data_IF_773898613777
#
_entry.id   IF_773898613777
#
_cell.length_a   1.000
_cell.length_b   1.000
_cell.length_c   1.000
_cell.angle_alpha   90.00
_cell.angle_beta   90.00
_cell.angle_gamma   90.00
#
_symmetry.space_group_name_H-M   'P 1'
#
loop_
_entity.id
_entity.type
_entity.pdbx_description
1 polymer ?
#
# COMPACT_ATOMS: atom_id res chain seq x y z
N UNK A 1 -6.47 -5.09 -54.38
CA UNK A 1 -5.31 -5.78 -53.68
C UNK A 1 -4.96 -5.03 -52.59
N UNK A 2 -4.72 -3.90 -52.31
CA UNK A 2 -4.00 -3.56 -50.86
C UNK A 2 -4.74 -3.45 -49.76
N UNK A 3 -6.22 -3.74 -49.90
CA UNK A 3 -7.29 -3.80 -48.54
C UNK A 3 -7.17 -5.10 -47.97
N UNK A 4 -6.51 -6.34 -48.51
CA UNK A 4 -6.98 -7.77 -47.82
C UNK A 4 -5.49 -7.60 -46.74
N UNK A 5 -4.42 -7.08 -47.09
CA UNK A 5 -3.33 -7.40 -46.35
C UNK A 5 -3.00 -6.60 -45.26
N UNK A 6 -3.61 -5.12 -45.06
CA UNK A 6 -3.95 -4.49 -43.57
C UNK A 6 -4.93 -5.50 -42.90
N UNK A 7 -5.68 -6.26 -43.10
CA UNK A 7 -6.67 -7.27 -42.13
C UNK A 7 -6.29 -8.29 -41.30
N UNK A 8 -4.98 -8.89 -42.47
CA UNK A 8 -3.74 -9.94 -41.87
C UNK A 8 -2.92 -9.39 -40.85
N UNK A 9 -2.21 -8.19 -40.83
CA UNK A 9 -1.81 -7.37 -39.65
C UNK A 9 -2.32 -6.99 -38.29
N UNK A 10 -3.33 -6.77 -38.59
CA UNK A 10 -4.71 -6.36 -37.50
C UNK A 10 -5.15 -7.34 -37.03
N UNK A 11 -5.15 -8.77 -37.24
CA UNK A 11 -5.76 -10.00 -36.59
C UNK A 11 -4.46 -10.28 -35.67
N UNK A 12 -3.15 -10.83 -36.27
CA UNK A 12 -2.11 -11.18 -35.72
C UNK A 12 -1.70 -9.91 -34.00
N UNK A 13 -1.85 -8.66 -34.07
CA UNK A 13 -1.45 -7.89 -32.66
C UNK A 13 -2.80 -7.86 -31.91
N UNK A 14 -4.01 -8.34 -32.12
CA UNK A 14 -5.31 -8.41 -31.56
C UNK A 14 -4.85 -10.19 -30.75
N UNK A 15 -4.08 -11.05 -31.09
CA UNK A 15 -3.97 -11.96 -30.64
C UNK A 15 -2.88 -11.77 -29.50
N UNK A 16 -1.55 -10.61 -29.50
CA UNK A 16 -0.47 -11.17 -28.62
C UNK A 16 -1.41 -9.94 -27.33
N UNK A 17 -2.62 -9.54 -27.77
CA UNK A 17 -3.20 -8.49 -26.44
C UNK A 17 -4.54 -8.88 -26.21
N UNK A 18 -4.33 -9.59 -25.68
CA UNK A 18 -5.38 -10.29 -24.14
C UNK A 18 -4.72 -9.11 -23.29
N UNK A 19 -6.20 -8.49 -22.72
CA UNK A 19 -6.02 -8.24 -21.21
C UNK A 19 -6.03 -8.85 -20.67
N UNK A 20 -5.07 -9.21 -19.59
CA UNK A 20 -4.86 -9.83 -18.46
C UNK A 20 -5.93 -10.75 -17.84
N UNK A 21 -7.34 -9.21 -17.46
CA UNK A 21 -8.31 -9.70 -16.72
C UNK A 21 -8.76 -10.81 -16.66
N UNK A 22 -8.73 -11.96 -17.77
CA UNK A 22 -9.67 -13.24 -17.83
C UNK A 22 -8.76 -14.29 -17.94
N UNK A 23 -7.90 -14.59 -16.66
CA UNK A 23 -7.15 -15.62 -16.83
C UNK A 23 -7.60 -16.23 -15.44
N UNK A 24 -8.22 -15.52 -14.55
CA UNK A 24 -8.30 -16.44 -13.13
C UNK A 24 -9.84 -16.20 -12.33
N UNK A 25 -11.05 -16.52 -13.39
CA UNK A 25 -12.18 -16.27 -12.78
C UNK A 25 -12.62 -17.26 -11.82
N UNK A 26 -11.53 -18.40 -11.51
CA UNK A 26 -12.40 -19.31 -10.34
C UNK A 26 -11.32 -20.13 -9.55
N UNK A 27 -10.32 -19.91 -9.25
CA UNK A 27 -9.10 -20.00 -8.04
C UNK A 27 -9.06 -19.43 -7.15
N UNK A 28 -8.93 -19.94 -6.04
CA UNK A 28 -8.83 -19.22 -5.03
C UNK A 28 -7.83 -18.39 -4.41
N UNK A 29 -8.08 -17.13 -4.32
CA UNK A 29 -7.46 -15.72 -3.93
C UNK A 29 -7.22 -15.25 -2.68
N UNK A 30 -5.36 -15.53 -2.29
CA UNK A 30 -5.29 -15.33 -1.06
C UNK A 30 -4.66 -13.41 -0.85
N UNK A 31 -5.21 -12.74 -0.03
CA UNK A 31 -4.91 -11.43 -0.20
C UNK A 31 -3.75 -11.11 1.13
N UNK A 32 -2.64 -10.80 0.24
CA UNK A 32 -1.19 -10.35 1.80
C UNK A 32 -1.81 -8.57 1.73
N UNK A 33 -1.80 -8.73 3.20
CA UNK A 33 -1.34 -7.56 3.90
C UNK A 33 -0.34 -7.31 4.45
N UNK A 34 0.84 -6.26 4.00
CA UNK A 34 1.92 -6.34 4.34
C UNK A 34 1.75 -5.34 5.06
N UNK A 35 2.35 -5.55 6.72
CA UNK A 35 1.67 -4.49 8.17
C UNK A 35 3.50 -4.37 8.35
N UNK A 36 4.62 -4.79 8.43
CA UNK A 36 5.68 -5.07 8.27
C UNK A 36 6.41 -3.38 8.78
N UNK A 37 6.27 -2.36 7.34
CA UNK A 37 6.27 -0.68 7.81
C UNK A 37 5.36 -0.14 8.66
N UNK A 38 4.27 -0.70 9.46
CA UNK A 38 4.05 -0.30 10.66
C UNK A 38 3.86 -1.15 12.20
N UNK A 39 3.29 -2.37 11.61
CA UNK A 39 3.01 -3.01 13.08
C UNK A 39 4.30 -3.63 13.21
N UNK A 40 4.90 -4.22 12.59
CA UNK A 40 6.51 -4.50 12.66
C UNK A 40 7.28 -3.49 13.16
N UNK A 41 7.65 -2.28 12.42
CA UNK A 41 8.89 -1.33 12.96
C UNK A 41 8.17 -0.66 14.01
N UNK A 42 6.73 -0.60 14.36
CA UNK A 42 6.29 -0.36 15.83
C UNK A 42 6.77 -1.20 16.96
N UNK A 43 7.02 -2.26 17.11
CA UNK A 43 7.09 -3.31 18.20
C UNK A 43 8.97 -3.80 17.86
N UNK A 44 9.96 -2.82 16.73
CA UNK A 44 11.18 -2.78 17.21
C UNK A 44 12.08 -2.01 17.78
N UNK A 45 12.90 -2.47 18.95
CA UNK A 45 13.65 -1.48 19.84
C UNK A 45 14.42 -0.61 19.00
N UNK A 46 14.68 -0.43 17.68
CA UNK A 46 15.80 0.18 17.27
C UNK A 46 14.49 1.69 16.54
N UNK A 47 14.61 2.86 16.55
CA UNK A 47 13.66 3.79 15.84
C UNK A 47 14.68 3.99 14.61
N UNK A 48 14.22 3.01 13.67
CA UNK A 48 14.33 3.44 11.76
C UNK A 48 13.93 4.95 11.45
N UNK A 49 15.21 4.91 11.07
CA UNK A 49 15.05 6.55 10.30
C UNK A 49 14.42 6.58 8.80
N UNK A 50 13.59 7.98 9.02
CA UNK A 50 12.44 7.92 8.07
C UNK A 50 12.72 7.54 6.44
N UNK A 51 14.34 7.51 6.04
CA UNK A 51 14.50 7.37 4.80
C UNK A 51 14.63 5.90 4.23
N UNK A 52 15.23 5.16 5.45
CA UNK A 52 14.96 3.60 5.21
C UNK A 52 13.65 2.91 5.55
N UNK A 53 12.77 3.86 6.45
CA UNK A 53 11.32 3.56 5.81
C UNK A 53 10.91 3.67 4.86
N UNK A 54 10.86 4.87 4.50
CA UNK A 54 10.39 5.07 2.77
C UNK A 54 11.21 4.21 1.82
N UNK A 55 11.95 3.56 1.98
CA UNK A 55 13.12 3.03 0.88
C UNK A 55 12.36 1.54 0.96
N UNK A 56 12.30 1.38 2.36
CA UNK A 56 11.41 -0.30 2.49
C UNK A 56 10.29 -0.02 1.85
N UNK A 57 9.30 0.50 2.02
CA UNK A 57 7.76 0.68 1.33
C UNK A 57 7.87 0.99 -0.04
N UNK A 58 8.83 1.38 -0.59
CA UNK A 58 9.50 1.64 -2.20
C UNK A 58 9.48 0.55 -2.51
N UNK A 59 10.27 -0.23 -2.08
CA UNK A 59 10.82 -1.64 -2.56
C UNK A 59 9.87 -2.85 -2.45
N UNK A 60 9.41 -2.66 -1.09
CA UNK A 60 8.05 -3.51 -1.41
C UNK A 60 6.61 -3.82 -2.21
N UNK A 61 6.99 -1.92 -2.58
CA UNK A 61 5.72 -1.42 -4.05
C UNK A 61 6.29 -2.19 -4.92
N UNK A 62 7.44 -2.95 -5.50
CA UNK A 62 8.43 -3.81 -6.29
C UNK A 62 7.74 -5.00 -6.65
N UNK A 63 7.62 -5.76 -5.17
CA UNK A 63 7.24 -7.05 -5.28
C UNK A 63 6.31 -7.75 -5.62
N UNK A 64 5.43 -6.74 -6.38
CA UNK A 64 3.82 -7.46 -6.39
C UNK A 64 2.65 -7.24 -5.50
N UNK A 65 2.98 -6.79 -4.32
CA UNK A 65 1.95 -6.87 -2.84
C UNK A 65 0.86 -5.45 -3.63
N UNK A 66 -0.34 -5.72 -3.31
CA UNK A 66 -1.91 -5.16 -3.36
C UNK A 66 -2.00 -4.29 -1.96
N UNK A 67 -1.65 -4.29 -0.74
CA UNK A 67 -1.53 -3.84 0.25
C UNK A 67 -0.65 -3.40 0.67
N UNK A 68 -0.11 -2.68 1.45
CA UNK A 68 1.15 -2.08 2.61
C UNK A 68 0.97 -1.37 3.61
N UNK A 69 0.36 -1.32 5.00
CA UNK A 69 0.48 -0.64 5.94
C UNK A 69 1.49 0.36 6.43
N UNK A 70 1.48 1.73 5.85
CA UNK A 70 2.28 2.58 5.91
C UNK A 70 3.48 2.77 7.04
N UNK A 71 2.68 3.48 8.10
CA UNK A 71 2.73 4.19 9.34
C UNK A 71 1.05 4.65 10.15
N UNK A 72 1.28 5.22 11.07
CA UNK A 72 0.35 4.92 12.12
C UNK A 72 0.48 6.39 12.61
N UNK A 73 -0.54 7.28 12.43
CA UNK A 73 -1.28 8.32 12.87
C UNK A 73 -1.29 8.93 14.60
N UNK A 74 -0.34 7.86 15.22
CA UNK A 74 -0.78 8.03 16.28
C UNK A 74 0.12 9.62 17.18
N UNK A 75 0.32 9.14 18.73
CA UNK A 75 1.03 9.82 19.35
C UNK A 75 2.71 9.76 19.27
N UNK A 76 3.50 10.33 18.93
CA UNK A 76 4.68 10.47 19.05
C UNK A 76 5.44 10.29 20.38
N UNK A 77 5.01 11.03 21.53
CA UNK A 77 5.16 10.44 22.89
C UNK A 77 4.98 9.23 23.24
N UNK A 78 3.65 8.67 22.82
CA UNK A 78 3.49 7.02 23.45
C UNK A 78 3.86 6.08 21.98
N UNK A 79 4.05 6.22 21.27
CA UNK A 79 4.58 5.78 19.69
C UNK A 79 5.84 6.56 19.02
N UNK A 80 7.04 6.29 19.64
CA UNK A 80 8.15 7.28 18.86
C UNK A 80 8.61 6.62 17.89
N UNK A 81 8.54 5.38 17.41
CA UNK A 81 8.73 4.35 16.26
C UNK A 81 7.80 4.85 15.05
N UNK A 82 7.00 5.73 15.08
CA UNK A 82 6.05 6.17 14.55
C UNK A 82 5.79 7.40 14.43
N UNK A 83 6.48 8.27 14.94
CA UNK A 83 6.73 10.07 14.80
C UNK A 83 7.01 10.56 13.98
N UNK A 84 7.34 9.90 12.60
CA UNK A 84 7.65 10.47 11.68
C UNK A 84 6.74 10.00 10.18
N UNK A 85 5.11 9.61 10.94
CA UNK A 85 4.49 9.58 9.88
C UNK A 85 4.11 10.20 9.14
N UNK A 86 3.94 11.59 9.21
CA UNK A 86 3.82 12.97 7.82
C UNK A 86 5.00 12.42 6.75
N UNK A 87 6.48 12.25 7.34
CA UNK A 87 6.97 12.05 6.09
C UNK A 87 7.52 11.05 5.63
N UNK A 88 6.96 9.85 6.26
CA UNK A 88 6.92 8.67 5.75
C UNK A 88 5.66 8.33 4.81
N UNK A 89 5.00 8.52 4.92
CA UNK A 89 3.63 8.62 3.79
C UNK A 89 3.84 9.82 2.99
N UNK A 90 4.10 11.13 2.69
CA UNK A 90 4.90 12.12 1.53
C UNK A 90 5.77 11.47 0.88
N UNK A 91 6.59 10.90 1.55
CA UNK A 91 8.04 10.51 1.21
C UNK A 91 8.13 8.97 -0.11
N UNK A 92 7.30 8.33 0.42
CA UNK A 92 7.00 6.88 -0.82
C UNK A 92 6.60 7.36 -2.10
N UNK A 93 6.85 6.59 -2.94
CA UNK A 93 5.87 6.51 -4.40
C UNK A 93 4.83 5.39 -4.39
N UNK A 94 3.79 6.26 -4.34
CA UNK A 94 2.55 5.22 -4.30
C UNK A 94 2.47 5.03 -6.21
N UNK A 95 1.81 3.68 -6.12
CA UNK A 95 1.39 3.01 -7.01
C UNK A 95 -0.26 3.14 -7.19
N UNK A 96 -0.71 2.99 -8.49
CA UNK A 96 -1.97 3.36 -8.65
C UNK A 96 -2.69 1.93 -8.05
N UNK A 97 -2.01 1.05 -8.54
CA UNK A 97 -2.96 -0.80 -7.91
C UNK A 97 -2.49 -0.94 -7.09
N UNK A 98 -1.86 -0.12 -6.09
CA UNK A 98 -1.55 -0.52 -5.11
C UNK A 98 -2.25 0.38 -3.68
N UNK A 99 -3.19 -0.42 -2.45
CA UNK A 99 -3.29 0.37 -1.30
C UNK A 99 -2.39 0.46 -0.48
N UNK A 100 -2.64 2.34 0.10
CA UNK A 100 -1.51 2.07 1.48
C UNK A 100 -1.90 3.00 2.76
N UNK A 101 -2.58 2.09 3.20
CA UNK A 101 -3.59 1.96 4.42
C UNK A 101 -2.76 2.72 5.78
N UNK A 102 -3.12 3.69 6.59
CA UNK A 102 -2.49 4.38 7.64
C UNK A 102 -3.43 3.94 8.81
N UNK A 103 -2.69 3.51 9.95
CA UNK A 103 -3.39 3.08 11.30
C UNK A 103 -3.89 4.79 11.85
N UNK A 104 -5.08 4.67 12.28
CA UNK A 104 -5.49 5.96 12.89
C UNK A 104 -6.28 5.65 13.97
N UNK A 105 -5.92 6.03 15.01
CA UNK A 105 -6.36 5.44 17.03
C UNK A 105 -7.73 6.82 17.07
N UNK A 106 -7.56 8.12 16.46
CA UNK A 106 -8.75 8.83 16.84
C UNK A 106 -8.60 10.12 15.60
N UNK A 107 -9.42 11.22 16.20
CA UNK A 107 -9.74 12.14 15.54
C UNK A 107 -8.74 13.06 15.04
N UNK A 108 -7.46 13.72 15.89
CA UNK A 108 -6.43 14.35 15.57
C UNK A 108 -5.47 13.48 14.64
N UNK A 109 -5.20 12.25 14.71
CA UNK A 109 -4.57 11.33 13.97
C UNK A 109 -5.24 11.55 12.61
N UNK A 110 -6.73 11.24 12.40
CA UNK A 110 -7.28 11.65 11.23
C UNK A 110 -7.40 12.93 10.22
N UNK A 111 -7.25 13.96 11.16
CA UNK A 111 -6.89 15.38 10.52
C UNK A 111 -6.00 15.32 9.90
N UNK A 112 -4.94 14.95 10.76
CA UNK A 112 -3.65 14.85 10.07
C UNK A 112 -3.06 14.00 8.81
N UNK A 113 -3.61 12.87 8.87
CA UNK A 113 -3.29 11.89 7.94
C UNK A 113 -4.70 12.34 6.41
N UNK A 114 -5.06 13.25 6.42
CA UNK A 114 -6.01 13.59 5.65
C UNK A 114 -5.64 14.75 5.01
N UNK A 115 -4.74 15.78 5.64
CA UNK A 115 -3.36 16.59 5.35
C UNK A 115 -2.40 16.31 4.16
N UNK A 116 -2.36 14.96 4.48
CA UNK A 116 -1.10 14.32 3.23
C UNK A 116 -2.07 13.42 2.60
N UNK A 117 -3.19 13.43 2.31
CA UNK A 117 -3.90 12.36 0.93
C UNK A 117 -3.75 11.18 1.37
N UNK A 118 -3.82 11.30 2.84
CA UNK A 118 -4.32 9.62 3.05
C UNK A 118 -5.81 9.00 1.74
N UNK A 119 -5.80 7.93 1.88
CA UNK A 119 -7.13 7.73 1.00
C UNK A 119 -7.70 6.03 1.85
N UNK A 120 -6.66 5.40 2.54
CA UNK A 120 -7.15 4.33 3.24
C UNK A 120 -6.49 4.37 4.45
N UNK A 121 -7.73 3.73 5.22
CA UNK A 121 -7.12 3.93 6.62
C UNK A 121 -7.84 3.11 7.88
N UNK A 122 -6.58 2.27 8.80
CA UNK A 122 -7.39 1.51 9.81
C UNK A 122 -7.59 1.76 10.87
N UNK A 123 -8.34 1.09 11.48
CA UNK A 123 -9.21 1.54 12.86
C UNK A 123 -8.90 0.02 13.73
N UNK A 124 -8.78 0.27 14.97
CA UNK A 124 -8.86 -1.30 15.73
C UNK A 124 -9.51 -1.24 17.06
N UNK A 125 -10.03 -2.17 17.31
CA UNK A 125 -10.98 -2.53 18.48
C UNK A 125 -10.47 -3.75 19.69
N UNK A 126 -10.30 -3.86 20.69
CA UNK A 126 -10.23 -4.77 21.41
C UNK A 126 -11.42 -5.92 21.53
N UNK A 127 -11.40 -7.17 21.75
CA UNK A 127 -12.55 -7.81 22.53
C UNK A 127 -12.32 -7.84 23.86
N UNK A 128 -11.22 -7.39 24.50
CA UNK A 128 -11.06 -8.00 25.63
C UNK A 128 -10.57 -6.28 26.06
N UNK A 129 -11.92 -6.26 27.45
CA UNK A 129 -11.67 -4.79 28.27
C UNK A 129 -10.61 -4.40 29.31
N UNK A 130 -10.03 -5.80 29.27
CA UNK A 130 -8.77 -5.63 29.78
C UNK A 130 -7.03 -5.46 28.89
N UNK A 131 -7.24 -5.12 28.09
CA UNK A 131 -6.50 -4.41 27.10
C UNK A 131 -5.83 -3.35 27.21
#
# INVERSE_FOLDING_TARGET
MALQLQSVLLRNLNRCIKPWKKRFHNKPYVRIVEVGPRDGLQNEPVNVPTNIKTELINKLSETGLRTIEVTSFVSPKWVPQMGDNVDVYSGITKKDDISYPVLIPNLKGLESAMKVGVREIAVFASASEGF
#
